data_IF_450252196684
#
_entry.id   IF_450252196684
#
_cell.length_a   1.000
_cell.length_b   1.000
_cell.length_c   1.000
_cell.angle_alpha   90.00
_cell.angle_beta   90.00
_cell.angle_gamma   90.00
#
_symmetry.space_group_name_H-M   'P 1'
#
loop_
_entity.id
_entity.type
_entity.pdbx_description
1 polymer ?
#
# COMPACT_ATOMS: atom_id res chain seq x y z
N UNK A 1 -6.32 10.46 -12.19
CA UNK A 1 -5.82 9.49 -10.87
C UNK A 1 -3.98 10.53 -11.46
N UNK A 2 -3.49 10.63 -12.40
CA UNK A 2 -1.43 11.52 -12.49
C UNK A 2 -2.14 12.41 -11.61
N UNK A 3 -2.48 13.30 -11.47
CA UNK A 3 -2.26 14.41 -10.99
C UNK A 3 -2.69 14.21 -9.54
N UNK A 4 -3.01 13.22 -8.73
CA UNK A 4 -3.59 13.02 -7.56
C UNK A 4 -2.49 12.13 -7.01
N UNK A 5 -1.77 11.05 -8.12
CA UNK A 5 -0.32 10.41 -7.61
C UNK A 5 0.78 11.18 -7.75
N UNK A 6 0.97 12.76 -7.88
CA UNK A 6 1.84 13.53 -8.17
C UNK A 6 2.06 14.25 -6.92
N UNK A 7 0.40 14.78 -6.24
CA UNK A 7 0.60 15.06 -5.30
C UNK A 7 1.08 14.31 -4.24
N UNK A 8 0.39 13.36 -4.04
CA UNK A 8 0.22 12.21 -3.20
C UNK A 8 2.08 11.70 -3.43
N UNK A 9 3.10 11.83 -4.37
CA UNK A 9 4.43 11.12 -4.38
C UNK A 9 5.14 13.06 -3.64
N UNK A 10 4.67 13.79 -4.12
CA UNK A 10 5.50 15.35 -3.85
C UNK A 10 5.19 15.32 -2.15
N UNK A 11 4.18 15.62 -1.47
CA UNK A 11 4.22 15.33 -0.35
C UNK A 11 4.67 14.42 0.69
N UNK A 12 4.72 13.10 0.16
CA UNK A 12 5.55 12.19 0.88
C UNK A 12 6.85 12.32 1.20
N UNK A 13 7.47 13.24 -0.19
CA UNK A 13 8.59 13.68 -0.11
C UNK A 13 9.33 14.47 1.03
N UNK A 14 8.19 15.35 1.01
CA UNK A 14 8.19 16.16 1.88
C UNK A 14 7.82 15.92 3.04
N UNK A 15 7.74 14.50 3.91
CA UNK A 15 7.68 14.29 5.11
C UNK A 15 8.63 13.59 5.39
N UNK A 16 9.71 13.60 4.59
CA UNK A 16 10.93 12.66 4.64
C UNK A 16 11.51 13.06 6.05
N UNK A 17 12.48 12.26 6.64
CA UNK A 17 12.96 12.79 8.26
C UNK A 17 14.47 11.97 7.68
N UNK A 18 15.47 12.94 8.37
CA UNK A 18 16.91 12.00 8.20
C UNK A 18 16.75 10.81 8.93
N UNK A 19 16.99 9.36 7.79
CA UNK A 19 16.80 8.33 8.76
C UNK A 19 17.17 7.48 7.88
N UNK A 20 17.12 6.51 7.85
CA UNK A 20 17.22 5.19 7.03
C UNK A 20 15.64 4.65 6.61
N UNK A 21 14.97 3.90 5.55
CA UNK A 21 14.36 3.73 5.03
C UNK A 21 13.97 2.28 5.32
N UNK A 22 12.89 1.37 5.35
CA UNK A 22 12.49 0.05 5.33
C UNK A 22 10.99 -0.34 4.24
N UNK A 23 11.56 -1.07 3.51
CA UNK A 23 10.12 -1.72 2.57
C UNK A 23 10.13 -2.92 3.62
N UNK A 24 8.72 -2.78 3.94
CA UNK A 24 8.49 -4.26 4.57
C UNK A 24 7.21 -4.83 3.94
N UNK A 25 6.97 -6.16 3.75
CA UNK A 25 5.91 -6.58 3.04
C UNK A 25 5.53 -7.59 4.14
N UNK A 26 4.27 -8.15 3.72
CA UNK A 26 3.76 -8.69 4.74
C UNK A 26 2.56 -9.46 4.04
N UNK A 27 2.90 -10.88 3.31
CA UNK A 27 2.31 -11.39 2.57
C UNK A 27 1.06 -12.57 3.34
N UNK A 28 -0.06 -12.69 3.10
CA UNK A 28 -1.14 -13.82 3.75
C UNK A 28 -0.63 -15.15 3.04
N UNK A 29 -1.10 -16.13 3.37
CA UNK A 29 -1.03 -17.38 2.17
C UNK A 29 -2.22 -17.41 1.79
N UNK A 30 -2.17 -18.46 0.75
CA UNK A 30 -3.27 -18.51 -0.68
C UNK A 30 -4.36 -19.60 -0.06
N UNK A 31 -4.23 -19.88 1.18
CA UNK A 31 -5.42 -20.87 1.91
C UNK A 31 -6.12 -19.98 2.45
N UNK A 32 -6.04 -18.61 2.51
CA UNK A 32 -6.53 -18.02 3.18
C UNK A 32 -8.05 -17.27 2.07
N UNK A 33 -6.92 -17.31 0.94
CA UNK A 33 -8.22 -16.70 -0.59
C UNK A 33 -9.30 -16.69 -0.03
N UNK A 34 -9.88 -18.21 -0.21
CA UNK A 34 -11.63 -18.09 -0.27
C UNK A 34 -12.26 -16.96 0.82
N UNK A 35 -11.78 -16.99 2.46
CA UNK A 35 -12.14 -16.40 3.38
C UNK A 35 -12.28 -14.76 3.60
N UNK A 36 -10.65 -14.85 2.75
CA UNK A 36 -10.51 -13.13 2.20
C UNK A 36 -11.62 -12.80 1.13
N UNK A 37 -11.92 -13.40 0.35
CA UNK A 37 -12.67 -12.75 -0.77
C UNK A 37 -14.43 -12.50 -0.50
N UNK A 38 -14.96 -13.07 0.28
CA UNK A 38 -16.36 -12.78 1.10
C UNK A 38 -16.49 -12.21 2.13
N UNK A 39 -15.26 -11.85 2.91
CA UNK A 39 -14.59 -11.01 3.86
C UNK A 39 -13.98 -10.03 3.77
N UNK A 40 -13.83 -8.88 2.53
CA UNK A 40 -12.95 -7.97 2.36
C UNK A 40 -12.65 -6.87 2.53
N UNK A 41 -13.61 -6.24 2.97
CA UNK A 41 -13.91 -5.02 4.10
C UNK A 41 -12.92 -5.21 5.58
N UNK A 42 -13.52 -6.23 6.20
CA UNK A 42 -13.26 -6.68 7.35
C UNK A 42 -11.41 -7.26 7.43
N UNK A 43 -11.46 -7.91 6.27
CA UNK A 43 -10.36 -8.81 6.96
C UNK A 43 -9.13 -7.92 6.09
N UNK A 44 -9.01 -7.09 5.19
CA UNK A 44 -7.74 -6.14 4.82
C UNK A 44 -7.90 -5.08 5.93
N UNK A 45 -9.09 -4.43 6.47
CA UNK A 45 -8.99 -3.62 7.47
C UNK A 45 -7.96 -4.38 9.03
N UNK A 46 -8.21 -6.01 9.11
CA UNK A 46 -7.69 -6.53 10.17
C UNK A 46 -5.82 -6.75 9.85
N UNK A 47 -5.75 -6.86 8.48
CA UNK A 47 -4.30 -6.98 8.15
C UNK A 47 -3.46 -5.41 8.31
N UNK A 48 -4.74 -4.72 7.76
CA UNK A 48 -3.75 -3.38 7.90
C UNK A 48 -3.52 -3.36 10.07
N UNK A 49 -4.31 -3.31 10.56
CA UNK A 49 -4.35 -2.99 11.71
C UNK A 49 -3.09 -4.10 12.72
N UNK A 50 -3.07 -5.70 12.32
CA UNK A 50 -2.18 -6.30 12.17
C UNK A 50 -0.46 -5.94 12.43
N UNK A 51 -0.35 -5.42 10.99
CA UNK A 51 0.70 -5.32 10.39
C UNK A 51 1.55 -4.02 10.99
N UNK A 52 0.56 -2.92 11.31
CA UNK A 52 0.70 -1.71 12.23
C UNK A 52 1.35 -2.18 13.62
N UNK A 53 0.30 -3.18 14.41
CA UNK A 53 0.71 -3.22 15.90
C UNK A 53 2.07 -4.19 15.78
N UNK A 54 2.41 -5.55 14.88
CA UNK A 54 2.98 -5.58 14.18
C UNK A 54 4.70 -4.92 14.70
N UNK A 55 4.67 -3.78 13.66
CA UNK A 55 5.62 -2.93 13.43
C UNK A 55 6.01 -2.03 14.86
N UNK A 56 4.65 -1.18 15.22
CA UNK A 56 4.84 -0.23 15.76
C UNK A 56 5.23 -0.85 17.85
N UNK A 57 5.06 -2.43 17.78
CA UNK A 57 5.19 -3.01 19.07
C UNK A 57 7.15 -3.48 19.00
N UNK A 58 6.84 -4.31 17.45
CA UNK A 58 8.52 -4.53 17.60
C UNK A 58 9.85 -3.00 17.67
N UNK A 59 9.47 -2.03 16.87
CA UNK A 59 9.93 -0.66 16.59
C UNK A 59 10.00 -0.52 17.74
N UNK A 60 8.89 -0.25 19.19
CA UNK A 60 8.75 0.34 20.38
C UNK A 60 10.00 -0.12 21.42
N UNK A 61 10.67 -1.54 20.72
CA UNK A 61 11.27 -2.11 21.75
C UNK A 61 12.69 -1.60 21.87
N UNK A 62 13.69 -1.19 23.15
CA UNK A 62 14.85 -0.57 22.44
C UNK A 62 15.82 -1.55 22.46
N UNK A 63 15.60 -3.22 21.93
CA UNK A 63 16.91 -3.80 20.97
C UNK A 63 16.78 -3.75 19.86
N UNK A 64 15.49 -2.91 19.22
CA UNK A 64 15.49 -2.69 17.23
C UNK A 64 15.75 -0.87 17.25
N UNK A 65 14.66 -0.42 17.70
CA UNK A 65 14.61 1.00 16.87
C UNK A 65 14.30 1.39 18.48
N UNK A 66 13.62 1.00 19.71
CA UNK A 66 13.16 2.33 20.84
C UNK A 66 12.34 3.60 20.86
N UNK A 67 12.08 3.47 19.81
CA UNK A 67 10.87 4.46 19.39
C UNK A 67 9.64 4.71 18.20
N UNK A 68 8.78 5.17 17.80
CA UNK A 68 7.75 5.20 17.52
C UNK A 68 8.08 5.24 15.86
N UNK A 69 8.24 4.99 14.82
CA UNK A 69 8.27 5.26 13.16
C UNK A 69 7.27 5.67 12.78
N UNK A 70 8.00 6.45 11.87
CA UNK A 70 6.52 6.58 10.38
C UNK A 70 6.40 5.73 9.62
N UNK A 71 5.18 5.15 9.40
CA UNK A 71 5.10 3.90 8.86
C UNK A 71 3.48 4.17 7.89
N UNK A 72 4.01 3.93 7.20
CA UNK A 72 2.81 4.26 5.50
C UNK A 72 2.44 2.86 5.01
N UNK A 73 1.39 2.33 4.98
CA UNK A 73 0.71 1.07 4.21
C UNK A 73 0.12 1.05 3.17
N UNK A 74 0.10 0.52 2.24
CA UNK A 74 -0.10 -0.05 0.89
C UNK A 74 -0.83 -1.08 0.54
N UNK A 75 -2.39 -1.71 0.99
CA UNK A 75 -2.87 -3.44 0.00
C UNK A 75 -2.83 -3.15 -0.94
N UNK A 76 -1.88 -4.07 -1.80
CA UNK A 76 -2.01 -4.92 -2.80
C UNK A 76 -2.90 -5.94 -2.61
N UNK A 77 -3.86 -6.67 -3.80
CA UNK A 77 -4.38 -7.71 -3.57
C UNK A 77 -4.01 -8.54 -4.97
N UNK A 78 -3.11 -8.62 -5.70
CA UNK A 78 -3.06 -9.06 -7.25
C UNK A 78 -1.01 -9.37 -7.04
N UNK A 79 -0.94 -9.97 -7.82
CA UNK A 79 0.23 -10.49 -8.63
C UNK A 79 0.11 -9.66 -9.68
N UNK A 80 1.42 -9.90 -10.88
CA UNK A 80 1.60 -10.27 -11.93
C UNK A 80 0.90 -10.42 -13.65
N UNK A 81 0.06 -11.07 -12.89
CA UNK A 81 -1.09 -12.26 -13.86
C UNK A 81 -2.24 -11.86 -13.28
N UNK A 82 -2.65 -10.44 -12.79
CA UNK A 82 -4.07 -10.64 -11.97
C UNK A 82 -4.82 -11.78 -10.84
N UNK A 83 -3.61 -12.68 -10.54
CA UNK A 83 -4.18 -13.59 -9.50
C UNK A 83 -4.61 -12.86 -8.45
N UNK A 84 -5.26 -13.14 -7.33
CA UNK A 84 -5.39 -12.77 -6.36
C UNK A 84 -4.38 -13.15 -4.85
N UNK A 85 -3.56 -12.49 -4.81
CA UNK A 85 -2.24 -12.58 -3.93
C UNK A 85 -2.83 -11.17 -3.05
N UNK A 86 -2.89 -11.81 -1.72
CA UNK A 86 -3.26 -10.39 -0.69
C UNK A 86 -1.97 -9.92 -0.18
N UNK A 87 -1.53 -8.78 0.02
CA UNK A 87 0.00 -8.25 0.81
C UNK A 87 -0.39 -7.04 0.86
N UNK A 88 0.52 -6.86 2.16
CA UNK A 88 0.52 -5.18 2.72
C UNK A 88 2.00 -4.93 2.40
N UNK A 89 2.19 -3.96 1.81
CA UNK A 89 3.29 -2.88 1.45
C UNK A 89 3.06 -1.87 2.76
N UNK A 90 4.70 -1.30 3.67
CA UNK A 90 4.99 -0.87 4.27
C UNK A 90 6.25 -0.25 4.26
N UNK A 91 5.84 1.04 4.04
CA UNK A 91 7.57 2.14 3.82
C UNK A 91 7.66 2.32 5.71
N UNK A 92 8.48 2.34 6.23
CA UNK A 92 8.79 2.47 7.47
C UNK A 92 10.31 3.15 7.73
N UNK A 93 10.14 4.39 8.28
CA UNK A 93 11.41 4.93 8.79
C UNK A 93 12.27 4.35 9.73
N UNK A 94 13.55 4.24 9.72
CA UNK A 94 14.51 3.65 10.53
C UNK A 94 14.65 4.70 11.57
N UNK A 95 14.08 5.51 11.83
CA UNK A 95 13.99 6.83 12.91
C UNK A 95 12.47 6.86 13.39
N UNK A 96 12.45 7.95 14.66
CA UNK A 96 11.35 7.62 15.24
C UNK A 96 11.62 8.32 16.24
N UNK A 97 10.43 8.95 17.58
CA UNK A 97 10.26 9.74 18.60
C UNK A 97 9.88 9.10 19.75
N UNK A 98 10.89 8.95 20.24
CA UNK A 98 11.32 8.15 21.53
C UNK A 98 9.56 8.82 22.83
N UNK A 99 9.80 8.18 23.93
CA UNK A 99 8.21 8.48 25.02
C UNK A 99 8.88 9.65 25.49
N UNK A 100 9.74 10.04 25.84
CA UNK A 100 10.79 11.06 25.86
C UNK A 100 10.49 12.42 25.09
N UNK A 101 9.96 12.09 23.80
CA UNK A 101 10.15 13.34 22.72
C UNK A 101 11.46 13.41 22.00
N UNK A 102 11.91 12.63 21.76
CA UNK A 102 13.50 12.66 21.30
C UNK A 102 13.62 11.92 20.23
N UNK A 103 14.75 12.49 19.12
CA UNK A 103 14.69 11.69 18.03
C UNK A 103 15.91 10.10 18.43
N UNK A 104 15.35 9.01 18.04
CA UNK A 104 15.91 8.20 17.73
C UNK A 104 16.26 6.96 16.00
N UNK A 105 17.32 6.92 16.13
CA UNK A 105 17.69 6.23 14.34
C UNK A 105 18.42 5.17 14.69
N UNK A 106 17.75 4.14 13.83
CA UNK A 106 18.31 2.68 13.77
C UNK A 106 19.60 2.82 13.33
N UNK A 107 20.56 1.95 13.43
CA UNK A 107 22.60 1.87 12.79
C UNK A 107 21.48 1.18 10.69
N UNK A 108 22.62 1.80 9.83
CA UNK A 108 22.15 1.28 8.73
C UNK A 108 21.80 -0.24 8.05
N UNK A 109 21.21 -0.97 7.69
CA UNK A 109 21.31 -2.19 7.30
C UNK A 109 20.68 -2.71 8.58
N UNK A 110 20.37 -2.55 9.64
CA UNK A 110 19.51 -3.36 10.78
C UNK A 110 18.64 -2.50 11.40
N UNK A 111 17.56 -3.68 10.98
CA UNK A 111 16.05 -3.16 11.49
C UNK A 111 15.35 -4.06 12.69
N UNK A 112 14.27 -5.13 11.84
CA UNK A 112 14.25 -6.14 13.03
C UNK A 112 14.60 -7.50 12.30
N UNK A 113 15.14 -8.40 12.58
CA UNK A 113 14.81 -9.70 11.99
C UNK A 113 14.00 -10.36 11.48
N UNK A 114 13.74 -10.75 10.34
CA UNK A 114 12.85 -11.51 9.88
C UNK A 114 11.98 -12.38 10.50
N UNK A 115 12.44 -12.94 11.25
CA UNK A 115 12.14 -14.37 11.63
C UNK A 115 11.11 -13.43 12.84
N UNK A 116 11.82 -12.69 14.02
CA UNK A 116 10.87 -12.40 14.90
C UNK A 116 9.87 -11.62 14.51
N UNK A 117 9.76 -10.78 13.30
CA UNK A 117 8.68 -10.14 12.27
C UNK A 117 7.85 -11.09 11.42
N UNK A 118 8.33 -12.43 11.29
CA UNK A 118 7.11 -13.31 10.71
C UNK A 118 6.42 -14.27 11.72
N UNK A 119 6.79 -14.31 13.24
CA UNK A 119 6.40 -14.88 14.12
C UNK A 119 5.20 -14.36 14.82
N UNK A 120 5.66 -12.55 15.41
CA UNK A 120 4.91 -11.80 15.79
C UNK A 120 3.54 -11.57 14.91
N UNK A 121 3.91 -11.61 13.84
CA UNK A 121 2.84 -10.63 12.71
C UNK A 121 1.88 -12.75 12.55
N UNK A 122 2.16 -13.29 12.31
CA UNK A 122 1.63 -14.72 12.17
C UNK A 122 1.14 -15.10 13.07
N UNK A 123 1.38 -14.97 14.79
CA UNK A 123 0.15 -14.70 15.56
C UNK A 123 -0.54 -14.18 15.95
N UNK A 124 -0.13 -13.19 15.71
CA UNK A 124 -0.95 -11.46 15.83
C UNK A 124 -2.63 -11.87 14.90
N UNK A 125 -1.95 -12.24 13.65
CA UNK A 125 -3.05 -12.26 12.73
C UNK A 125 -4.19 -13.49 13.19
N UNK A 126 -3.46 -14.62 13.40
CA UNK A 126 -4.31 -15.58 13.86
C UNK A 126 -5.16 -15.18 14.69
N UNK A 127 -4.29 -14.97 15.85
CA UNK A 127 -5.74 -14.18 17.17
C UNK A 127 -6.64 -13.58 16.81
N UNK A 128 -6.91 -12.62 16.17
CA UNK A 128 -7.25 -11.09 15.79
C UNK A 128 -8.36 -12.23 14.86
N UNK A 129 -8.15 -13.36 13.66
CA UNK A 129 -8.85 -13.71 13.11
C UNK A 129 -9.71 -14.63 13.68
N UNK A 130 -9.28 -15.14 14.91
CA UNK A 130 -10.02 -16.02 15.64
C UNK A 130 -11.22 -15.20 16.53
N UNK A 131 -10.72 -13.88 17.07
CA UNK A 131 -11.41 -13.12 17.68
C UNK A 131 -12.74 -13.09 16.50
N UNK A 132 -12.51 -12.62 15.23
CA UNK A 132 -13.74 -12.32 14.22
C UNK A 132 -14.36 -13.50 13.83
N UNK A 133 -13.76 -14.81 14.27
CA UNK A 133 -14.70 -16.13 14.16
C UNK A 133 -16.16 -16.51 15.20
N UNK A 134 -15.07 -16.19 16.83
CA UNK A 134 -15.54 -16.92 17.71
C UNK A 134 -17.33 -15.52 18.01
N UNK A 135 -16.58 -14.17 17.78
CA UNK A 135 -17.87 -12.82 17.69
C UNK A 135 -18.58 -13.32 16.49
N UNK A 136 -18.68 -14.62 15.08
CA UNK A 136 -19.47 -14.92 14.28
C UNK A 136 -19.88 -13.58 13.33
N UNK A 137 -18.42 -12.77 13.12
CA UNK A 137 -18.57 -11.93 12.38
C UNK A 137 -17.68 -12.05 10.58
N UNK A 138 -17.74 -13.12 10.47
CA UNK A 138 -16.77 -13.69 9.36
C UNK A 138 -17.91 -14.22 8.48
N UNK A 139 -18.52 -13.80 7.08
CA UNK A 139 -19.13 -14.63 6.19
C UNK A 139 -18.57 -15.82 5.62
N UNK A 140 -19.23 -16.53 5.58
CA UNK A 140 -18.20 -18.27 4.56
C UNK A 140 -18.95 -18.06 2.99
N UNK A 141 -18.36 -18.22 2.15
CA UNK A 141 -19.15 -18.57 0.46
C UNK A 141 -19.33 -20.06 0.76
N UNK A 142 -19.47 -20.61 -0.18
CA UNK A 142 -19.60 -22.14 -0.52
C UNK A 142 -17.78 -22.94 -0.56
N UNK A 143 -16.85 -22.06 -1.09
CA UNK A 143 -15.80 -22.55 -1.27
C UNK A 143 -14.78 -22.25 0.04
N UNK A 144 -15.96 -21.83 1.34
CA UNK A 144 -14.88 -21.91 2.57
C UNK A 144 -15.88 -22.42 3.52
N UNK A 145 -17.10 -22.55 3.03
CA UNK A 145 -18.32 -23.48 3.91
C UNK A 145 -17.99 -24.09 5.34
N UNK A 146 -17.42 -24.83 4.78
CA UNK A 146 -16.63 -26.69 5.67
C UNK A 146 -16.00 -25.90 7.46
N UNK A 147 -15.39 -24.28 7.11
CA UNK A 147 -15.30 -23.25 8.19
C UNK A 147 -16.38 -22.69 9.39
N UNK A 148 -17.35 -23.13 9.38
CA UNK A 148 -18.24 -22.78 9.59
C UNK A 148 -18.06 -23.74 11.25
N UNK A 149 -17.77 -25.18 10.53
CA UNK A 149 -17.89 -26.26 12.01
C UNK A 149 -16.66 -25.66 12.59
N UNK A 150 -16.36 -25.66 13.93
CA UNK A 150 -15.22 -25.41 14.49
C UNK A 150 -14.20 -26.55 14.60
N UNK A 151 -14.14 -27.69 14.45
CA UNK A 151 -13.07 -28.46 14.18
C UNK A 151 -12.69 -28.11 12.82
N UNK A 152 -13.31 -27.80 11.62
CA UNK A 152 -12.69 -27.49 10.69
C UNK A 152 -11.75 -26.45 10.42
N UNK A 153 -12.57 -25.19 11.54
CA UNK A 153 -11.54 -24.13 11.96
C UNK A 153 -10.45 -24.17 12.21
N UNK A 154 -10.31 -25.37 13.79
CA UNK A 154 -9.08 -25.29 14.36
C UNK A 154 -8.40 -26.12 13.64
N UNK A 155 -8.23 -26.87 12.59
CA UNK A 155 -7.50 -27.33 11.84
C UNK A 155 -7.14 -26.34 10.86
N UNK A 156 -7.91 -25.70 10.35
CA UNK A 156 -7.46 -24.44 9.43
C UNK A 156 -6.48 -23.36 10.03
N UNK A 157 -6.93 -23.33 11.40
CA UNK A 157 -5.79 -22.31 11.90
C UNK A 157 -4.39 -23.11 12.12
N UNK A 158 -4.49 -24.36 12.60
CA UNK A 158 -2.91 -24.85 12.76
C UNK A 158 -2.60 -25.21 11.60
N UNK A 159 -3.11 -25.23 10.50
CA UNK A 159 -2.29 -25.27 9.43
C UNK A 159 -1.69 -24.24 8.97
N UNK A 160 -2.92 -23.30 9.26
CA UNK A 160 -1.97 -21.82 8.75
C UNK A 160 -0.94 -21.40 9.46
N UNK A 161 -1.08 -21.62 11.15
CA UNK A 161 0.08 -21.84 11.90
C UNK A 161 1.46 -22.37 11.53
N UNK A 162 1.37 -24.04 10.71
CA UNK A 162 2.66 -24.36 10.96
C UNK A 162 3.21 -23.71 9.21
N UNK A 163 2.37 -23.17 8.57
CA UNK A 163 3.05 -22.46 7.33
C UNK A 163 4.40 -21.77 7.47
N UNK A 164 5.09 -21.49 6.24
CA UNK A 164 6.11 -20.53 6.48
C UNK A 164 5.21 -18.81 5.88
N UNK A 165 4.82 -17.91 6.66
CA UNK A 165 4.38 -16.71 6.47
C UNK A 165 5.49 -15.91 6.07
N UNK A 166 5.96 -15.70 4.55
CA UNK A 166 7.45 -14.73 4.66
C UNK A 166 6.98 -13.18 4.56
N UNK A 167 7.32 -12.34 5.53
CA UNK A 167 7.65 -11.37 5.36
C UNK A 167 8.59 -10.67 4.94
N UNK A 168 8.90 -9.88 4.00
CA UNK A 168 9.79 -9.39 3.46
C UNK A 168 10.36 -8.06 3.54
N UNK A 169 12.00 -7.64 3.89
CA UNK A 169 12.54 -6.46 4.03
C UNK A 169 13.70 -6.47 3.67
N UNK A 170 13.34 -5.09 2.63
CA UNK A 170 14.58 -4.73 2.00
C UNK A 170 14.90 -3.23 2.41
N UNK A 171 15.76 -2.71 3.07
CA UNK A 171 16.31 -1.75 2.94
C UNK A 171 16.12 -0.49 1.56
N UNK A 172 15.60 0.49 1.52
CA UNK A 172 15.30 1.36 0.18
C UNK A 172 16.16 1.71 -0.24
N UNK A 173 17.45 1.25 -1.14
CA UNK A 173 18.52 1.63 -1.80
C UNK A 173 17.96 2.95 -2.33
N UNK A 174 19.05 3.26 -2.20
CA UNK A 174 19.45 4.90 -3.06
C UNK A 174 18.11 6.09 -2.69
N UNK A 175 17.93 5.77 -1.63
CA UNK A 175 16.72 6.84 -0.76
C UNK A 175 15.12 6.21 -0.66
N UNK A 176 14.58 7.19 0.70
CA UNK A 176 12.78 7.19 0.20
C UNK A 176 12.49 7.33 -0.92
N UNK A 177 13.34 7.98 -1.65
CA UNK A 177 12.17 8.55 -3.04
C UNK A 177 11.97 7.27 -4.06
N UNK A 178 12.91 6.44 -4.32
CA UNK A 178 12.53 5.59 -5.14
C UNK A 178 11.61 4.35 -4.50
N UNK A 179 11.17 4.40 -3.47
CA UNK A 179 10.27 3.31 -2.45
C UNK A 179 8.80 4.21 -2.68
N UNK A 180 8.77 5.78 -2.54
CA UNK A 180 7.85 6.29 -2.38
C UNK A 180 7.12 6.49 -3.92
N UNK A 181 7.93 6.91 -4.91
CA UNK A 181 7.67 6.29 -6.59
C UNK A 181 6.96 5.32 -6.60
N UNK A 182 7.66 4.16 -6.37
CA UNK A 182 6.99 3.13 -6.60
C UNK A 182 5.48 2.62 -5.77
N UNK A 183 5.73 2.84 -4.87
CA UNK A 183 4.61 3.31 -3.85
C UNK A 183 3.79 3.85 -4.52
N UNK A 184 3.69 4.94 -5.51
CA UNK A 184 2.73 6.34 -5.95
C UNK A 184 2.13 6.02 -7.34
N UNK A 185 3.17 4.99 -7.72
CA UNK A 185 2.64 3.95 -9.30
C UNK A 185 1.06 3.19 -8.86
N UNK A 186 0.76 2.36 -7.44
CA UNK A 186 -0.17 1.79 -7.24
C UNK A 186 -0.74 2.54 -6.52
N UNK A 187 -0.85 3.54 -5.48
CA UNK A 187 -1.86 4.40 -4.98
C UNK A 187 -3.22 4.53 -5.45
N UNK A 188 -2.82 4.95 -6.49
CA UNK A 188 -3.94 5.28 -7.74
C UNK A 188 -4.50 4.66 -8.83
N UNK A 189 -3.95 3.30 -8.83
CA UNK A 189 -3.97 2.56 -9.58
C UNK A 189 -4.26 0.91 -9.16
N UNK A 190 -5.65 0.31 -9.71
CA UNK A 190 -5.88 -1.34 -9.60
C UNK A 190 -5.48 -1.77 -10.59
N UNK A 191 -4.41 -2.94 -9.88
CA UNK A 191 -4.59 -3.97 -10.39
C UNK A 191 -3.90 -3.85 -11.87
N UNK A 192 -4.13 -3.69 -12.89
CA UNK A 192 -3.11 -3.47 -14.64
C UNK A 192 -3.02 -2.02 -14.89
N UNK A 193 -2.09 -1.46 -15.39
CA UNK A 193 -1.82 -0.32 -15.90
C UNK A 193 -2.82 -0.07 -17.62
N UNK A 194 -2.90 0.74 -17.78
CA UNK A 194 -3.35 0.54 -19.43
C UNK A 194 -1.90 0.33 -20.59
N UNK A 195 -1.03 0.89 -19.96
CA UNK A 195 0.72 0.40 -20.69
C UNK A 195 1.15 -0.73 -20.56
N UNK A 196 0.04 -1.54 -19.97
CA UNK A 196 0.82 -3.62 -19.65
C UNK A 196 -0.36 -4.12 -20.93
N UNK A 197 -1.29 -3.37 -21.10
CA UNK A 197 -2.53 -3.84 -22.50
C UNK A 197 -1.57 -3.65 -23.22
N UNK A 198 -1.67 -5.00 -24.24
CA UNK A 198 -1.11 -5.38 -25.60
C UNK A 198 -2.42 -5.70 -26.61
N UNK A 199 -3.27 -5.96 -26.65
CA UNK A 199 -4.37 -6.21 -27.52
C UNK A 199 -5.31 -6.95 -26.90
N UNK A 200 -7.13 -6.40 -27.28
CA UNK A 200 -7.94 -6.74 -26.98
C UNK A 200 -8.33 -7.16 -28.23
N UNK A 201 -9.22 -8.14 -28.21
CA UNK A 201 -9.77 -8.63 -29.36
C UNK A 201 -11.09 -9.21 -28.71
N UNK A 202 -12.21 -9.62 -29.70
CA UNK A 202 -13.65 -10.19 -29.51
C UNK A 202 -13.65 -11.47 -28.23
N UNK A 203 -12.62 -12.16 -28.09
CA UNK A 203 -12.21 -13.25 -27.35
C UNK A 203 -11.26 -13.18 -25.96
N UNK A 204 -10.65 -12.43 -26.48
CA UNK A 204 -9.12 -12.45 -25.26
C UNK A 204 -8.62 -11.07 -24.78
N UNK A 205 -7.51 -10.93 -24.05
CA UNK A 205 -6.96 -9.96 -23.64
C UNK A 205 -5.66 -10.61 -23.00
N UNK A 206 -4.46 -9.64 -24.04
CA UNK A 206 -3.37 -10.01 -24.03
C UNK A 206 -2.55 -8.90 -23.18
N UNK A 207 -1.61 -8.97 -22.32
CA UNK A 207 -1.22 -7.95 -21.53
C UNK A 207 0.20 -8.61 -21.08
N UNK A 208 1.48 -7.97 -20.90
CA UNK A 208 2.45 -7.82 -20.19
C UNK A 208 2.71 -8.25 -18.70
N UNK A 209 3.21 -9.28 -17.80
CA UNK A 209 3.29 -9.52 -16.57
C UNK A 209 5.75 -9.69 -16.57
N UNK A 210 6.00 -8.89 -15.59
CA UNK A 210 7.25 -9.36 -15.29
C UNK A 210 7.57 -10.62 -14.56
N UNK A 211 9.10 -11.25 -15.05
CA UNK A 211 9.15 -12.82 -14.93
C UNK A 211 9.36 -12.78 -13.18
N UNK A 212 9.21 -14.16 -12.74
CA UNK A 212 9.20 -14.40 -11.76
C UNK A 212 10.36 -13.51 -10.39
N UNK A 213 11.47 -13.97 -11.37
CA UNK A 213 12.77 -13.56 -10.73
C UNK A 213 13.52 -11.95 -11.16
N UNK A 214 14.16 -11.41 -10.46
CA UNK A 214 14.79 -9.83 -10.99
C UNK A 214 15.38 -10.68 -11.97
N UNK A 215 15.24 -9.73 -13.24
CA UNK A 215 16.45 -9.97 -14.27
C UNK A 215 15.22 -11.20 -15.32
N UNK A 216 14.75 -11.63 -14.87
CA UNK A 216 13.61 -12.33 -16.24
C UNK A 216 12.94 -11.42 -17.22
N UNK A 217 13.02 -11.45 -18.30
CA UNK A 217 12.47 -11.22 -19.13
C UNK A 217 10.59 -11.18 -18.77
N UNK A 218 10.22 -9.54 -19.78
CA UNK A 218 8.80 -9.58 -19.55
C UNK A 218 8.14 -10.62 -20.21
N UNK A 219 7.05 -11.43 -20.09
CA UNK A 219 6.09 -12.33 -20.73
C UNK A 219 4.92 -11.37 -21.14
N UNK A 220 4.22 -12.40 -22.08
CA UNK A 220 2.76 -11.92 -22.27
C UNK A 220 2.36 -13.42 -21.70
N UNK A 221 1.05 -12.26 -21.42
CA UNK A 221 -0.17 -13.56 -20.64
C UNK A 221 -1.48 -13.06 -21.66
N UNK A 222 -2.05 -14.69 -22.11
CA UNK A 222 -3.28 -13.90 -22.76
C UNK A 222 -4.40 -14.56 -21.75
N UNK A 223 -5.63 -13.95 -21.85
CA UNK A 223 -6.41 -14.43 -21.31
C UNK A 223 -7.56 -14.92 -21.56
N UNK A 224 -8.75 -15.60 -21.56
CA UNK A 224 -9.98 -15.28 -21.96
C UNK A 224 -10.72 -13.87 -21.65
N UNK A 225 -11.56 -13.19 -22.33
CA UNK A 225 -12.17 -11.87 -21.89
C UNK A 225 -12.83 -12.11 -20.54
N UNK A 226 -13.44 -12.87 -20.24
CA UNK A 226 -14.43 -12.61 -19.07
C UNK A 226 -13.41 -13.65 -17.58
N UNK A 227 -11.98 -14.07 -18.29
CA UNK A 227 -11.46 -14.34 -17.10
C UNK A 227 -10.34 -13.36 -16.83
N UNK A 228 -10.51 -12.29 -17.93
CA UNK A 228 -9.53 -11.40 -17.38
C UNK A 228 -10.27 -10.64 -16.56
N UNK A 229 -11.54 -9.96 -16.88
CA UNK A 229 -12.81 -9.27 -16.17
C UNK A 229 -12.51 -9.51 -15.00
N UNK A 230 -13.40 -11.52 -14.56
CA UNK A 230 -13.31 -11.59 -13.51
C UNK A 230 -12.04 -11.42 -12.25
N UNK A 231 -10.64 -11.81 -12.59
CA UNK A 231 -9.44 -11.48 -12.26
C UNK A 231 -9.39 -9.95 -12.20
N UNK A 232 -9.96 -8.86 -13.07
CA UNK A 232 -9.53 -7.48 -12.69
C UNK A 232 -10.79 -7.53 -11.39
N UNK A 233 -11.80 -7.16 -11.54
CA UNK A 233 -13.21 -7.46 -10.51
C UNK A 233 -12.50 -7.56 -8.99
N UNK A 234 -12.05 -9.10 -8.74
CA UNK A 234 -11.83 -9.30 -7.79
C UNK A 234 -10.70 -8.04 -6.42
N UNK A 235 -10.52 -7.38 -7.69
CA UNK A 235 -9.15 -6.24 -6.82
C UNK A 235 -9.71 -5.35 -7.02
N UNK A 236 -10.61 -4.85 -7.18
CA UNK A 236 -11.95 -4.16 -6.87
C UNK A 236 -12.41 -3.76 -5.23
N UNK A 237 -11.80 -2.80 -4.59
CA UNK A 237 -12.12 -2.48 -3.19
C UNK A 237 -13.68 -2.13 -2.67
N UNK A 238 -13.75 -2.38 -1.99
CA UNK A 238 -15.16 -2.09 -1.46
C UNK A 238 -15.51 -0.71 -1.25
N UNK A 239 -16.70 0.50 -1.28
CA UNK A 239 -16.89 1.37 -1.46
C UNK A 239 -16.10 2.25 0.02
N UNK A 240 -15.69 3.28 -0.47
CA UNK A 240 -15.31 3.96 0.83
C UNK A 240 -13.56 2.98 1.49
N UNK A 241 -13.06 1.70 0.61
CA UNK A 241 -12.21 1.35 1.58
C UNK A 241 -10.63 2.34 1.44
N UNK A 242 -10.06 2.72 2.16
CA UNK A 242 -8.88 3.20 2.36
C UNK A 242 -7.74 2.34 2.33
N UNK A 243 -7.31 2.15 1.32
CA UNK A 243 -6.18 1.00 0.70
C UNK A 243 -4.98 1.91 1.13
N UNK A 244 -4.67 3.17 1.55
CA UNK A 244 -3.72 3.78 1.91
C UNK A 244 -3.69 3.90 3.43
N UNK A 245 -2.63 3.72 4.37
CA UNK A 245 -3.01 4.27 5.72
C UNK A 245 -1.76 4.67 6.38
N UNK A 246 -1.65 5.36 7.40
CA UNK A 246 -0.62 5.88 8.26
C UNK A 246 -0.41 5.66 9.69
N UNK A 247 0.58 5.65 10.09
CA UNK A 247 0.53 5.16 11.43
C UNK A 247 1.72 5.66 12.06
N UNK A 248 2.27 5.33 13.28
CA UNK A 248 3.32 6.13 14.33
C UNK A 248 3.27 7.97 14.21
N UNK A 249 4.27 8.08 13.96
CA UNK A 249 4.37 9.51 14.01
C UNK A 249 3.41 10.56 12.66
N UNK A 250 3.02 9.15 11.56
CA UNK A 250 2.43 9.59 10.42
C UNK A 250 1.40 9.24 10.63
N UNK A 251 0.67 9.25 12.06
CA UNK A 251 -0.70 9.41 11.98
C UNK A 251 -1.34 10.55 11.84
N UNK A 252 -2.35 10.56 10.84
CA UNK A 252 -3.33 11.58 9.90
C UNK A 252 -3.63 12.54 11.68
N UNK A 253 -3.53 12.22 12.84
CA UNK A 253 -4.24 13.44 13.82
C UNK A 253 -3.10 13.91 14.51
N UNK A 254 -1.82 13.72 14.23
CA UNK A 254 -1.01 13.93 15.09
C UNK A 254 0.24 14.53 14.39
N UNK A 255 0.14 13.91 12.74
CA UNK A 255 1.32 14.41 11.66
C UNK A 255 1.84 15.02 11.96
N UNK A 256 1.40 16.82 11.39
CA UNK A 256 2.11 17.73 11.74
C UNK A 256 2.67 18.17 12.31
N UNK A 257 2.13 17.56 13.87
CA UNK A 257 2.81 18.33 15.05
C UNK A 257 4.14 17.72 15.05
N UNK A 258 4.05 15.91 15.02
CA UNK A 258 5.57 15.47 15.29
C UNK A 258 6.16 15.47 14.19
N UNK A 259 5.71 16.09 12.59
CA UNK A 259 7.16 16.00 11.67
C UNK A 259 7.69 17.63 11.63
N UNK A 260 6.89 18.63 12.77
CA UNK A 260 7.38 19.85 12.63
C UNK A 260 8.55 19.68 14.19
N UNK A 261 7.91 18.88 14.98
CA UNK A 261 9.57 18.68 16.06
C UNK A 261 10.26 17.94 15.42
N UNK A 262 9.89 16.79 15.05
CA UNK A 262 11.33 16.17 14.54
C UNK A 262 12.55 17.00 13.20
N UNK A 263 11.66 17.36 12.28
CA UNK A 263 12.38 18.60 12.08
C UNK A 263 13.02 19.85 12.65
N UNK A 264 12.95 20.07 13.36
CA UNK A 264 13.43 20.98 14.42
C UNK A 264 14.33 20.20 15.00
N UNK A 265 14.26 19.12 15.89
CA UNK A 265 15.19 18.15 15.97
C UNK A 265 16.78 17.75 15.59
N UNK A 266 16.40 17.76 14.02
CA UNK A 266 17.52 17.74 13.42
C UNK A 266 17.45 18.37 12.69
N UNK A 267 17.43 19.87 13.47
CA UNK A 267 18.30 20.87 12.56
C UNK A 267 17.57 21.43 11.26
N UNK A 268 17.06 21.02 11.14
CA UNK A 268 16.25 21.06 9.58
C UNK A 268 15.07 22.51 9.11
N UNK A 269 14.80 22.52 8.41
CA UNK A 269 13.52 23.86 8.39
C UNK A 269 12.28 23.15 8.46
N UNK A 270 11.41 24.06 8.03
CA UNK A 270 9.86 23.43 8.47
C UNK A 270 9.45 22.47 7.04
N UNK A 271 9.10 21.48 7.10
CA UNK A 271 8.42 21.26 6.01
C UNK A 271 7.05 22.05 5.74
N UNK A 272 7.18 21.50 3.91
CA UNK A 272 6.46 22.56 3.42
C UNK A 272 6.09 21.66 2.02
N UNK A 273 4.45 21.42 2.10
CA UNK A 273 3.80 20.43 0.89
C UNK A 273 4.03 21.38 -0.41
N UNK A 274 4.48 21.01 -1.22
CA UNK A 274 4.90 21.67 -2.40
C UNK A 274 3.14 22.29 -3.22
N UNK A 275 2.29 21.85 -3.34
CA UNK A 275 1.35 22.64 -3.96
C UNK A 275 0.07 22.51 -2.89
N UNK A 276 0.64 22.96 -1.45
CA UNK A 276 -0.54 23.29 -0.50
C UNK A 276 -1.18 24.94 -0.93
N UNK A 277 -2.52 24.86 -1.23
CA UNK A 277 -3.33 26.09 -1.51
C UNK A 277 -3.11 26.14 -3.42
N UNK A 278 -2.72 25.67 -3.73
CA UNK A 278 -2.98 25.93 -5.57
C UNK A 278 -4.04 25.47 -5.72
N UNK A 279 -4.45 25.83 -6.75
CA UNK A 279 -5.79 25.87 -7.32
C UNK A 279 -5.42 24.71 -8.98
N UNK A 280 -5.82 23.98 -9.59
CA UNK A 280 -5.90 22.74 -10.01
C UNK A 280 -5.18 23.27 -11.84
N UNK A 281 -5.22 24.86 -11.90
CA UNK A 281 -4.34 25.78 -13.11
C UNK A 281 -3.18 25.85 -12.58
N UNK A 282 -2.68 26.18 -11.38
CA UNK A 282 -1.56 26.89 -10.99
C UNK A 282 -0.85 25.20 -10.70
N UNK A 283 -1.52 24.13 -10.03
CA UNK A 283 -0.91 22.89 -10.02
C UNK A 283 -0.43 21.83 -11.22
N UNK A 284 -1.03 22.08 -12.31
CA UNK A 284 -0.74 21.53 -13.68
C UNK A 284 -0.05 22.28 -14.43
N UNK A 285 0.10 23.62 -14.23
CA UNK A 285 1.35 24.20 -14.29
C UNK A 285 2.71 24.43 -13.62
N UNK A 286 2.32 24.15 -12.31
CA UNK A 286 3.81 23.95 -11.93
C UNK A 286 4.45 22.13 -11.52
N UNK A 287 3.36 21.67 -12.14
CA UNK A 287 3.87 19.79 -11.93
C UNK A 287 4.00 19.34 -13.35
N UNK A 288 3.79 20.15 -14.51
CA UNK A 288 3.61 19.76 -16.03
C UNK A 288 3.82 20.71 -16.99
N UNK A 289 4.01 22.12 -16.52
CA UNK A 289 4.79 23.15 -17.29
C UNK A 289 3.37 23.51 -18.67
N UNK A 290 1.72 22.75 -17.73
CA UNK A 290 0.40 22.79 -18.47
C UNK A 290 -0.14 23.63 -18.00
N UNK A 291 -0.44 24.70 -19.02
CA UNK A 291 -1.31 26.14 -18.60
C UNK A 291 -2.67 25.75 -19.37
N UNK A 292 -3.53 25.69 -18.43
CA UNK A 292 -4.63 25.01 -18.98
C UNK A 292 -5.51 26.32 -19.30
N UNK A 293 -5.02 27.78 -19.08
CA UNK A 293 -5.37 28.73 -19.28
C UNK A 293 -5.25 29.18 -21.29
N UNK A 294 -4.12 28.64 -21.46
CA UNK A 294 -3.26 29.01 -23.04
C UNK A 294 -3.98 27.79 -24.03
N UNK A 295 -4.29 28.32 -24.84
CA UNK A 295 -4.63 27.25 -26.25
C UNK A 295 -3.31 26.42 -26.79
N UNK A 296 -2.97 25.17 -26.72
CA UNK A 296 -1.75 24.69 -27.06
C UNK A 296 -1.27 24.69 -28.74
N UNK A 297 -2.34 24.82 -29.51
CA UNK A 297 -1.91 25.38 -30.76
C UNK A 297 -1.53 26.41 -31.31
N UNK A 298 -2.49 27.69 -30.54
CA UNK A 298 -2.38 28.76 -31.28
C UNK A 298 -1.56 29.97 -29.90
N UNK A 299 -1.58 29.39 -28.91
CA UNK A 299 -1.01 30.18 -27.69
C UNK A 299 -1.50 31.18 -27.38
N UNK A 300 -3.13 31.70 -27.39
CA UNK A 300 -3.89 32.48 -26.93
C UNK A 300 -4.60 32.11 -25.71
N UNK A 301 -4.39 33.59 -24.53
CA UNK A 301 -5.27 33.23 -23.47
C UNK A 301 -6.65 33.17 -23.12
N UNK A 302 -7.19 32.88 -23.70
CA UNK A 302 -8.96 33.37 -24.17
C UNK A 302 -9.72 32.03 -23.81
N UNK A 303 -8.95 31.10 -23.17
CA UNK A 303 -9.67 29.46 -23.11
C UNK A 303 -10.64 29.89 -21.90
N UNK A 304 -12.02 29.95 -22.01
CA UNK A 304 -12.94 29.60 -20.87
C UNK A 304 -13.51 28.16 -20.75
N UNK A 305 -13.66 27.92 -19.54
CA UNK A 305 -14.09 26.76 -19.48
C UNK A 305 -15.65 26.20 -19.82
N UNK A 306 -15.73 25.56 -20.58
CA UNK A 306 -16.81 24.79 -21.25
C UNK A 306 -17.80 23.90 -19.88
N UNK A 307 -18.24 24.50 -19.18
CA UNK A 307 -19.09 23.83 -18.70
C UNK A 307 -18.70 22.67 -18.17
N UNK A 308 -19.83 21.54 -17.73
CA UNK A 308 -19.21 19.80 -17.24
C UNK A 308 -19.83 19.19 -18.51
N UNK A 309 -19.21 18.60 -19.70
CA UNK A 309 -19.29 17.85 -20.48
C UNK A 309 -19.22 16.30 -19.96
N UNK A 310 -20.16 15.51 -19.54
CA UNK A 310 -20.23 14.06 -19.00
C UNK A 310 -19.74 13.35 -21.01
N UNK A 311 -18.61 13.21 -21.15
CA UNK A 311 -18.29 12.57 -21.75
C UNK A 311 -19.47 10.73 -21.40
N UNK A 312 -20.82 10.49 -21.99
CA UNK A 312 -20.89 9.33 -22.38
C UNK A 312 -19.96 8.81 -22.86
N UNK A 313 -19.44 7.51 -22.04
CA UNK A 313 -18.37 6.70 -23.08
C UNK A 313 -19.75 5.49 -23.29
N UNK A 314 -19.95 5.72 -25.00
CA UNK A 314 -20.51 3.90 -25.13
C UNK A 314 -19.25 3.13 -25.41
#
# INVERSE_FOLDING_TARGET
>A
QAVNQKIWVDNRRAEVIDSPYFHVIFTLPHELNPLLSCNQGRLYGLLHKCCAQTLLELSSNPRYLGAVPGIIQVLHTWNQELNYHVHMHCIVSGGGLTPDRKIRTSQKNFFIPVAVLRDKFRGKYLAMLDSLYREKRLAFSPSCEALRNPYEWQDFKNRLYSMDWCPYIKETFHGFGNAIEYLGRYTHKIAISNSRILSVTDTEVSFTARGRKTGDPKRTVTLPKTEFIRRYLMHVLPRGFQKVRYYGFLNNRMKSANLMLIFKLQGGQRFRYRYAGMSMAELLKAAWGFDISVCPACGCAALKPAGRTYALLL
#
